data_IF_173263173836
#
_entry.id   IF_173263173836
#
_cell.length_a   1.000
_cell.length_b   1.000
_cell.length_c   1.000
_cell.angle_alpha   90.00
_cell.angle_beta   90.00
_cell.angle_gamma   90.00
#
_symmetry.space_group_name_H-M   'P 1'
#
loop_
_entity.id
_entity.type
_entity.pdbx_description
1 polymer ?
#
# COMPACT_ATOMS: atom_id res chain seq x y z
N UNK A 1 21.71 56.20 13.69
CA UNK A 1 23.35 55.40 12.78
C UNK A 1 22.74 54.15 13.46
N UNK A 2 22.37 52.62 12.66
CA UNK A 2 21.79 51.56 12.85
C UNK A 2 22.72 50.98 13.01
N UNK A 3 22.88 49.85 14.32
CA UNK A 3 23.84 49.14 14.39
C UNK A 3 23.44 48.03 13.68
N UNK A 4 24.38 47.23 13.05
CA UNK A 4 24.21 45.79 12.43
C UNK A 4 24.84 45.20 12.90
N UNK A 5 24.36 44.49 14.02
CA UNK A 5 25.06 43.40 14.52
C UNK A 5 25.06 42.22 13.57
N UNK A 6 26.58 41.66 13.34
CA UNK A 6 26.58 40.33 12.37
C UNK A 6 26.63 39.66 13.55
N UNK A 7 26.60 37.92 12.71
CA UNK A 7 27.03 37.05 13.59
C UNK A 7 28.27 37.06 13.60
N UNK A 8 29.01 36.05 14.62
CA UNK A 8 29.76 35.70 14.52
C UNK A 8 30.23 33.99 13.74
N UNK A 9 31.74 34.19 13.20
CA UNK A 9 32.16 32.91 13.15
C UNK A 9 31.76 31.74 13.67
N UNK A 10 32.04 31.56 15.37
CA UNK A 10 31.68 30.79 15.95
C UNK A 10 30.04 30.23 16.36
N UNK A 11 29.04 31.27 16.31
CA UNK A 11 28.10 31.33 16.26
C UNK A 11 27.45 30.07 15.44
N UNK A 12 27.78 30.52 13.94
CA UNK A 12 27.56 29.96 12.92
C UNK A 12 28.12 28.31 13.18
N UNK A 13 29.17 27.96 13.50
CA UNK A 13 29.81 26.63 13.65
C UNK A 13 29.39 25.85 14.53
N UNK A 14 28.94 26.81 15.44
CA UNK A 14 27.87 25.68 17.11
C UNK A 14 26.65 25.43 16.40
N UNK A 15 26.13 26.48 15.19
CA UNK A 15 24.72 25.86 14.98
C UNK A 15 24.84 24.81 13.82
N UNK A 16 25.52 24.68 13.12
CA UNK A 16 25.63 23.52 12.14
C UNK A 16 26.59 22.37 12.76
N UNK A 17 27.50 22.08 13.80
CA UNK A 17 27.51 20.95 14.47
C UNK A 17 25.92 20.46 15.40
N UNK A 18 25.41 21.36 16.26
CA UNK A 18 24.17 20.82 16.52
C UNK A 18 23.30 20.33 15.70
N UNK A 19 23.15 20.77 14.53
CA UNK A 19 22.21 20.15 13.26
C UNK A 19 22.40 19.33 12.42
N UNK A 20 23.89 19.06 12.16
CA UNK A 20 24.90 18.06 11.86
C UNK A 20 24.42 16.60 13.03
N UNK A 21 24.43 16.55 14.40
CA UNK A 21 24.58 15.69 15.74
C UNK A 21 23.00 15.68 15.44
N UNK A 22 21.94 16.81 15.12
CA UNK A 22 20.63 16.21 15.71
C UNK A 22 20.23 15.59 14.18
N UNK A 23 20.64 15.86 13.01
CA UNK A 23 20.37 15.16 11.80
C UNK A 23 20.37 14.04 11.78
N UNK A 24 21.44 13.46 12.08
CA UNK A 24 22.27 12.20 12.16
C UNK A 24 21.28 11.12 13.13
N UNK A 25 20.73 11.81 14.09
CA UNK A 25 19.78 11.17 14.46
C UNK A 25 18.21 10.69 14.58
N UNK A 26 17.96 11.73 13.14
CA UNK A 26 16.78 11.88 12.87
C UNK A 26 16.74 10.91 11.47
N UNK A 27 17.56 11.03 10.74
CA UNK A 27 17.44 10.06 9.46
C UNK A 27 17.10 8.34 9.59
N UNK A 28 18.08 7.45 10.77
CA UNK A 28 17.27 6.16 10.80
C UNK A 28 15.69 6.16 11.38
N UNK A 29 15.31 7.03 12.24
CA UNK A 29 14.14 7.38 12.39
C UNK A 29 12.87 7.09 11.34
N UNK A 30 13.22 8.16 10.21
CA UNK A 30 12.54 8.32 9.34
C UNK A 30 12.18 7.20 8.11
N UNK A 31 13.47 6.67 8.20
CA UNK A 31 13.52 5.33 7.62
C UNK A 31 12.37 4.22 8.04
N UNK A 32 12.36 3.79 9.42
CA UNK A 32 11.93 3.09 10.15
C UNK A 32 10.36 3.40 9.93
N UNK A 33 10.28 4.88 9.93
CA UNK A 33 8.52 4.95 10.13
C UNK A 33 7.59 5.44 8.57
N UNK A 34 8.78 5.13 7.48
CA UNK A 34 8.51 5.21 6.27
C UNK A 34 7.83 3.52 5.92
N UNK A 35 8.76 2.49 6.65
CA UNK A 35 8.37 1.33 6.26
C UNK A 35 7.41 0.97 6.83
N UNK A 36 7.01 1.02 8.11
CA UNK A 36 5.95 1.40 9.19
C UNK A 36 4.41 1.94 8.32
N UNK A 37 4.67 2.91 7.85
CA UNK A 37 3.16 3.61 7.15
C UNK A 37 3.48 2.54 6.02
N UNK A 38 4.35 2.12 5.03
CA UNK A 38 4.09 0.93 3.59
C UNK A 38 3.11 -0.04 4.58
N UNK A 39 3.61 -0.83 5.42
CA UNK A 39 3.08 -2.07 5.87
C UNK A 39 1.84 -1.77 6.22
N UNK A 40 1.44 -0.50 6.74
CA UNK A 40 0.41 0.64 6.88
C UNK A 40 -0.80 -0.31 6.08
N UNK A 41 -0.36 0.90 5.03
CA UNK A 41 -1.31 0.80 3.72
C UNK A 41 -1.35 -0.37 2.88
N UNK A 42 -0.21 -1.51 2.82
CA UNK A 42 -0.70 -2.60 2.44
C UNK A 42 -1.81 -3.65 2.93
N UNK A 43 -2.31 -3.36 4.33
CA UNK A 43 -2.85 -4.05 5.34
C UNK A 43 -4.05 -3.34 5.24
N UNK A 44 -4.12 -2.22 5.30
CA UNK A 44 -5.10 -0.89 5.00
C UNK A 44 -6.10 -1.53 3.75
N UNK A 45 -5.36 -1.85 2.66
CA UNK A 45 -5.36 -2.54 1.41
C UNK A 45 -5.88 -3.25 0.93
N UNK A 46 -5.56 -4.07 1.84
CA UNK A 46 -5.94 -5.68 2.10
C UNK A 46 -7.28 -5.85 2.72
N UNK A 47 -7.58 -4.93 3.34
CA UNK A 47 -9.19 -4.91 4.38
C UNK A 47 -9.61 -4.50 3.47
N UNK A 48 -9.23 -3.75 2.94
CA UNK A 48 -10.29 -2.58 1.56
C UNK A 48 -10.80 -3.68 0.55
N UNK A 49 -9.99 -4.23 0.28
CA UNK A 49 -9.94 -5.93 -1.12
C UNK A 49 -11.27 -6.61 -0.50
N UNK A 50 -10.71 -7.13 0.62
CA UNK A 50 -11.95 -7.86 1.69
C UNK A 50 -13.33 -7.28 1.48
N UNK A 51 -13.13 -6.34 2.16
CA UNK A 51 -14.48 -5.53 2.30
C UNK A 51 -15.41 -5.29 1.26
N UNK A 52 -14.43 -5.20 -0.48
CA UNK A 52 -15.23 -4.91 -1.53
C UNK A 52 -15.59 -6.40 -2.12
N UNK A 53 -14.81 -7.73 -1.95
CA UNK A 53 -15.36 -8.64 -1.70
C UNK A 53 -16.71 -9.08 -1.37
N UNK A 54 -16.97 -9.36 0.30
CA UNK A 54 -18.26 -9.44 0.41
C UNK A 54 -19.20 -8.29 -0.24
N UNK A 55 -19.18 -6.79 -0.54
CA UNK A 55 -20.07 -6.62 -1.10
C UNK A 55 -20.46 -6.70 -2.25
N UNK A 56 -19.51 -7.24 -2.95
CA UNK A 56 -19.65 -7.65 -4.51
C UNK A 56 -20.23 -9.02 -4.44
N UNK A 57 -20.41 -9.86 -3.51
CA UNK A 57 -20.72 -10.94 -3.03
C UNK A 57 -22.53 -10.63 -2.98
N UNK A 58 -22.77 -9.38 -2.18
CA UNK A 58 -24.20 -9.06 -1.70
C UNK A 58 -24.75 -8.40 -2.87
N UNK A 59 -24.43 -7.60 -4.14
CA UNK A 59 -24.46 -7.12 -4.52
C UNK A 59 -24.96 -8.47 -5.82
N UNK A 60 -23.83 -9.35 -6.58
CA UNK A 60 -24.26 -10.16 -7.08
C UNK A 60 -24.99 -11.40 -6.75
N UNK A 61 -24.86 -11.65 -5.58
CA UNK A 61 -25.72 -12.84 -4.70
C UNK A 61 -25.17 -14.24 -5.43
N UNK A 62 -23.58 -14.31 -5.56
CA UNK A 62 -22.77 -15.38 -5.92
C UNK A 62 -21.41 -14.61 -5.45
N UNK A 63 -20.53 -15.69 -5.83
CA UNK A 63 -18.78 -15.12 -5.79
C UNK A 63 -18.73 -14.72 -6.92
N UNK A 64 -17.98 -13.52 -6.52
CA UNK A 64 -17.60 -12.23 -8.20
C UNK A 64 -16.83 -13.26 -8.58
N UNK A 65 -16.15 -12.72 -9.90
CA UNK A 65 -14.85 -12.77 -10.61
C UNK A 65 -13.85 -12.07 -10.09
N UNK A 66 -12.90 -12.35 -10.37
CA UNK A 66 -11.47 -11.14 -10.18
C UNK A 66 -12.28 -10.12 -10.89
N UNK A 67 -12.60 -10.07 -12.08
CA UNK A 67 -12.75 -9.16 -12.91
C UNK A 67 -13.62 -7.80 -11.93
N UNK A 68 -14.90 -8.65 -11.72
CA UNK A 68 -16.31 -7.89 -11.04
C UNK A 68 -15.65 -7.46 -9.71
N UNK A 69 -14.58 -8.06 -9.00
CA UNK A 69 -13.99 -7.73 -7.48
C UNK A 69 -13.25 -6.51 -7.67
N UNK A 70 -12.19 -6.38 -9.09
CA UNK A 70 -11.82 -5.42 -9.43
C UNK A 70 -12.33 -3.81 -9.45
N UNK A 71 -13.56 -3.87 -10.22
CA UNK A 71 -14.31 -3.07 -10.14
C UNK A 71 -15.17 -2.28 -8.99
N UNK A 72 -14.65 -3.01 -7.64
CA UNK A 72 -15.29 -2.48 -6.44
C UNK A 72 -13.84 -2.10 -5.69
N UNK A 73 -12.64 -2.03 -6.49
CA UNK A 73 -11.89 -1.44 -5.58
C UNK A 73 -11.27 -0.62 -6.29
N UNK A 74 -10.67 0.58 -5.20
CA UNK A 74 -9.89 1.54 -5.91
C UNK A 74 -8.80 2.04 -4.42
N UNK A 75 -7.55 2.11 -5.30
CA UNK A 75 -6.41 2.38 -4.45
C UNK A 75 -5.51 3.26 -4.74
N UNK A 76 -4.95 4.67 -4.31
CA UNK A 76 -4.52 5.87 -4.42
C UNK A 76 -5.13 7.05 -5.80
N UNK A 77 -6.78 7.12 -5.13
CA UNK A 77 -7.38 7.24 -6.32
C UNK A 77 -7.51 6.31 -7.74
N UNK A 78 -6.89 5.64 -8.02
CA UNK A 78 -7.32 4.73 -9.70
C UNK A 78 -7.50 3.39 -9.60
N UNK A 79 -8.84 3.08 -10.20
CA UNK A 79 -9.26 1.85 -9.97
C UNK A 79 -8.12 0.33 -10.26
N UNK A 80 -8.78 -0.32 -9.26
CA UNK A 80 -7.62 -1.91 -9.38
C UNK A 80 -8.05 -2.49 -10.67
N UNK A 81 -7.06 -3.37 -10.85
CA UNK A 81 -6.95 -3.77 -12.60
C UNK A 81 -6.98 -5.69 -12.14
N UNK A 82 -7.58 -6.32 -12.66
CA UNK A 82 -7.75 -7.61 -12.58
C UNK A 82 -6.38 -8.20 -13.08
N UNK A 83 -5.91 -9.51 -12.66
CA UNK A 83 -4.45 -10.30 -12.87
C UNK A 83 -5.35 -11.69 -12.42
N UNK A 84 -3.99 -12.16 -13.65
CA UNK A 84 -4.57 -13.52 -13.28
C UNK A 84 -4.30 -14.28 -11.80
N UNK A 85 -3.74 -13.64 -11.09
CA UNK A 85 -3.39 -14.13 -9.64
C UNK A 85 -4.41 -13.33 -8.71
N UNK A 86 -5.17 -12.22 -8.75
CA UNK A 86 -5.49 -11.40 -8.18
C UNK A 86 -5.93 -9.98 -8.47
N UNK A 87 -6.19 -9.20 -7.70
CA UNK A 87 -6.34 -8.23 -8.17
C UNK A 87 -5.53 -6.91 -8.05
N UNK A 88 -4.44 -5.84 -8.65
CA UNK A 88 -3.61 -5.49 -8.42
C UNK A 88 -4.32 -3.96 -8.15
N UNK A 89 -3.47 -3.03 -7.08
CA UNK A 89 -4.00 -2.36 -6.49
C UNK A 89 -2.29 -1.10 -6.79
N UNK A 90 -2.46 0.09 -6.65
CA UNK A 90 -1.33 1.24 -6.61
C UNK A 90 -1.15 1.10 -5.18
N UNK A 91 -0.04 1.60 -4.47
CA UNK A 91 0.73 2.00 -3.34
C UNK A 91 1.54 3.00 -3.71
N UNK A 92 1.59 4.61 -3.03
CA UNK A 92 2.45 5.08 -3.33
C UNK A 92 3.43 5.05 -4.65
N UNK A 93 2.78 4.59 -6.05
CA UNK A 93 3.22 4.73 -7.16
C UNK A 93 3.50 3.23 -7.45
N UNK A 94 3.71 2.36 -6.67
CA UNK A 94 4.00 0.44 -6.70
C UNK A 94 2.68 -0.15 -6.79
N UNK A 95 3.15 -0.89 -7.93
CA UNK A 95 1.98 -1.81 -8.02
C UNK A 95 2.28 -3.28 -6.94
N UNK A 96 1.05 -3.56 -6.38
CA UNK A 96 0.61 -4.75 -5.60
C UNK A 96 -0.21 -5.55 -5.97
N UNK A 97 0.06 -7.07 -5.71
CA UNK A 97 -1.32 -8.03 -6.09
C UNK A 97 -2.07 -8.58 -4.93
N UNK A 98 -2.95 -7.94 -4.58
CA UNK A 98 -3.60 -8.94 -3.42
C UNK A 98 -4.37 -10.10 -3.98
N UNK A 99 -3.88 -11.18 -3.72
CA UNK A 99 -3.71 -12.34 -4.18
C UNK A 99 -5.48 -12.99 -4.09
N UNK A 100 -5.91 -14.02 -4.98
CA UNK A 100 -7.92 -13.75 -4.88
C UNK A 100 -7.20 -16.10 -4.43
N UNK A 101 -8.34 -16.70 -3.98
CA UNK A 101 -8.16 -17.62 -4.65
C UNK A 101 -9.89 -18.04 -4.32
N UNK A 102 -10.02 -19.48 -5.32
CA UNK A 102 -11.10 -20.04 -5.80
C UNK A 102 -12.15 -21.03 -5.00
N UNK A 103 -11.54 -21.08 -3.42
CA UNK A 103 -11.96 -22.03 -2.50
C UNK A 103 -11.88 -21.13 -1.61
N UNK A 104 -13.18 -21.24 -0.24
CA UNK A 104 -13.38 -20.29 0.89
C UNK A 104 -12.79 -20.79 1.67
N UNK A 105 -11.33 -21.09 1.87
CA UNK A 105 -9.93 -21.67 2.41
C UNK A 105 -9.04 -21.01 2.30
N UNK A 106 -9.16 -20.49 1.45
CA UNK A 106 -7.61 -19.77 0.60
C UNK A 106 -6.54 -20.67 0.48
N UNK A 107 -6.74 -22.03 0.12
CA UNK A 107 -5.42 -22.95 -0.80
C UNK A 107 -5.39 -23.33 -1.96
N UNK A 108 -6.60 -22.79 -2.86
CA UNK A 108 -6.33 -23.06 -4.47
C UNK A 108 -6.79 -21.34 -5.10
N UNK A 109 -5.22 -21.01 -5.01
CA UNK A 109 -5.23 -19.59 -5.98
C UNK A 109 -6.10 -19.64 -7.54
N UNK A 110 -6.22 -18.40 -7.30
CA UNK A 110 -6.40 -17.64 -9.21
C UNK A 110 -5.06 -18.15 -10.02
N UNK A 111 -5.14 -18.63 -10.64
CA UNK A 111 -4.19 -19.03 -11.61
C UNK A 111 -3.94 -18.28 -13.11
N UNK A 112 -2.83 -18.47 -14.15
CA UNK A 112 -3.21 -17.80 -15.36
C UNK A 112 -4.39 -19.19 -16.01
N UNK A 113 -4.47 -20.14 -15.55
CA UNK A 113 -5.35 -20.70 -15.91
C UNK A 113 -7.19 -20.58 -15.91
N UNK A 114 -7.47 -19.59 -14.75
CA UNK A 114 -8.44 -19.39 -14.30
C UNK A 114 -8.46 -17.87 -14.72
N UNK A 115 -7.45 -17.36 -14.93
CA UNK A 115 -7.51 -15.86 -15.71
C UNK A 115 -8.28 -15.10 -14.78
N UNK A 116 -8.52 -13.92 -15.43
CA UNK A 116 -9.47 -12.67 -14.64
C UNK A 116 -11.09 -13.41 -14.58
N UNK A 117 -11.31 -14.30 -15.00
CA UNK A 117 -13.05 -14.98 -14.91
C UNK A 117 -13.13 -15.51 -13.78
N UNK A 118 -11.99 -16.63 -12.93
CA UNK A 118 -11.88 -16.99 -12.06
C UNK A 118 -13.17 -16.80 -10.93
N UNK A 119 -13.86 -17.10 -10.27
CA UNK A 119 -14.48 -16.94 -8.96
C UNK A 119 -13.35 -16.68 -7.81
N UNK A 120 -14.06 -15.63 -7.34
CA UNK A 120 -13.06 -15.64 -5.94
C UNK A 120 -14.09 -15.90 -4.41
N UNK A 121 -13.46 -17.31 -4.17
CA UNK A 121 -13.72 -17.21 -2.93
C UNK A 121 -13.17 -16.85 -1.46
N UNK A 122 -12.03 -16.64 -1.85
CA UNK A 122 -11.61 -15.69 -0.42
C UNK A 122 -10.40 -14.87 -1.19
N UNK A 123 -10.03 -13.90 -0.26
CA UNK A 123 -9.11 -12.83 -0.01
C UNK A 123 -7.57 -13.26 0.26
N UNK A 124 -6.70 -13.31 -0.46
CA UNK A 124 -5.51 -13.71 0.82
C UNK A 124 -4.87 -12.65 1.00
N UNK A 125 -3.93 -12.59 1.18
CA UNK A 125 -2.44 -11.75 1.45
C UNK A 125 -1.98 -10.83 0.41
N UNK A 126 -1.60 -9.64 0.26
CA UNK A 126 -1.07 -8.34 -0.66
C UNK A 126 0.59 -9.00 -0.73
N UNK A 127 1.22 -9.28 -1.77
CA UNK A 127 2.28 -9.50 -2.27
C UNK A 127 3.15 -7.88 -3.09
N UNK A 128 4.07 -8.09 -2.50
CA UNK A 128 4.83 -6.12 -3.25
C UNK A 128 5.28 -6.67 -4.50
N UNK A 129 5.56 -4.92 -4.90
CA UNK A 129 6.53 -5.41 -6.20
C UNK A 129 7.89 -6.54 -5.98
#
# INVERSE_FOLDING_TARGET
MNKQSGFTLIELVMVIVIIGILAAMAVPRFYDASNNAELAAQQGTEAAVRSAHAIAIAEFKRLPTVMELATHVTSDGTAATPAASGVQVSINGDTYTVLTFTDGTCSSATTTTTGTTGTVGCVGNITGP
#
